data_IF_975465648229
#
_entry.id   IF_975465648229
#
_cell.length_a   1.000
_cell.length_b   1.000
_cell.length_c   1.000
_cell.angle_alpha   90.00
_cell.angle_beta   90.00
_cell.angle_gamma   90.00
#
_symmetry.space_group_name_H-M   'P 1'
#
loop_
_entity.id
_entity.type
_entity.pdbx_description
1 polymer ?
#
# COMPACT_ATOMS: atom_id res chain seq x y z
N UNK A 1 -4.12 19.71 6.32
CA UNK A 1 -4.10 19.71 5.22
C UNK A 1 -4.66 19.06 4.10
N UNK A 2 -4.93 19.08 3.04
CA UNK A 2 -5.49 18.23 2.24
C UNK A 2 -4.75 16.65 2.13
N UNK A 3 -5.65 16.00 2.52
CA UNK A 3 -4.79 14.76 2.85
C UNK A 3 -4.99 13.75 1.42
N UNK A 4 -3.59 13.28 1.15
CA UNK A 4 -2.61 12.81 -0.20
C UNK A 4 -3.11 11.28 0.18
N UNK A 5 -3.21 10.79 -1.32
CA UNK A 5 -3.83 8.90 -1.41
C UNK A 5 -2.83 8.64 -1.98
N UNK A 6 -1.51 7.83 -1.52
CA UNK A 6 -0.89 6.86 -2.26
C UNK A 6 -1.17 5.70 -2.50
N UNK A 7 -1.85 5.17 -3.76
CA UNK A 7 -2.07 4.20 -4.68
C UNK A 7 -0.40 2.98 -4.60
N UNK A 8 -0.74 1.72 -4.13
CA UNK A 8 0.35 1.05 -4.14
C UNK A 8 0.03 0.03 -5.18
N UNK A 9 0.21 0.01 -6.25
CA UNK A 9 -0.15 -1.14 -7.29
C UNK A 9 0.26 -2.78 -7.31
N UNK A 10 -0.18 -3.84 -6.75
CA UNK A 10 -0.39 -5.22 -6.80
C UNK A 10 0.03 -5.71 -8.28
N UNK A 11 0.77 -6.51 -8.68
CA UNK A 11 0.49 -6.88 -9.90
C UNK A 11 1.86 -8.08 -9.44
N UNK A 12 1.37 -9.56 -10.62
CA UNK A 12 2.07 -10.83 -10.36
C UNK A 12 3.55 -10.73 -10.23
N UNK A 13 4.27 -11.34 -9.46
CA UNK A 13 5.34 -11.33 -9.41
C UNK A 13 5.77 -10.05 -8.72
N UNK A 14 5.31 -8.95 -8.19
CA UNK A 14 5.84 -7.74 -7.17
C UNK A 14 6.84 -8.16 -5.97
N UNK A 15 7.65 -7.70 -5.66
CA UNK A 15 8.52 -7.99 -4.67
C UNK A 15 7.47 -7.94 -3.34
N UNK A 16 7.70 -8.88 -2.24
CA UNK A 16 6.16 -8.22 -1.22
C UNK A 16 7.28 -7.21 -0.61
N UNK A 17 8.45 -7.10 -0.28
CA UNK A 17 8.76 -5.91 0.61
C UNK A 17 8.88 -4.61 -0.20
N UNK A 18 9.19 -4.92 -1.50
CA UNK A 18 8.77 -3.02 -2.19
C UNK A 18 7.47 -2.72 -2.00
N UNK A 19 6.38 -3.77 -1.91
CA UNK A 19 5.33 -3.07 -1.37
C UNK A 19 5.44 -2.84 -0.03
N UNK A 20 5.56 -3.52 1.30
CA UNK A 20 5.10 -3.35 2.69
C UNK A 20 6.26 -2.23 2.72
N UNK A 21 7.43 -1.77 2.28
CA UNK A 21 8.30 -0.82 2.34
C UNK A 21 8.04 0.50 2.42
N UNK A 22 6.89 0.55 1.30
CA UNK A 22 6.37 2.10 1.04
C UNK A 22 5.03 2.35 1.79
N UNK A 23 4.12 1.23 2.21
CA UNK A 23 2.88 0.89 2.95
C UNK A 23 3.66 1.58 4.51
N UNK A 24 4.42 0.81 5.16
CA UNK A 24 4.63 1.32 6.42
C UNK A 24 5.43 2.94 6.30
N UNK A 25 6.58 3.07 5.60
CA UNK A 25 6.92 4.71 5.42
C UNK A 25 5.61 5.61 5.52
N UNK A 26 4.44 5.55 4.32
CA UNK A 26 3.77 6.83 4.46
C UNK A 26 2.53 6.25 5.61
N UNK A 27 2.22 5.31 6.31
CA UNK A 27 1.46 5.50 7.32
C UNK A 27 2.04 5.57 8.60
N UNK A 28 3.75 5.57 8.46
CA UNK A 28 4.19 5.76 9.63
C UNK A 28 4.47 7.80 9.86
N UNK A 29 4.68 8.10 8.31
CA UNK A 29 4.64 9.52 8.26
C UNK A 29 3.32 10.25 8.86
N UNK A 30 2.10 9.99 9.05
CA UNK A 30 1.03 9.98 9.88
C UNK A 30 1.16 10.18 11.40
N UNK A 31 1.74 9.16 12.05
CA UNK A 31 1.97 8.74 13.04
C UNK A 31 3.05 9.58 13.87
N UNK A 32 4.18 10.11 13.06
CA UNK A 32 5.14 11.05 13.40
C UNK A 32 4.20 12.68 13.27
N UNK A 33 3.60 12.75 12.74
CA UNK A 33 2.73 13.96 12.31
C UNK A 33 1.83 14.43 13.66
N UNK A 34 1.23 13.36 14.19
CA UNK A 34 0.59 13.93 15.37
C UNK A 34 -1.03 13.59 15.00
N UNK A 35 -1.13 13.95 13.59
CA UNK A 35 -2.90 13.57 13.49
C UNK A 35 -2.70 12.62 11.82
N UNK A 36 -3.30 11.77 11.86
CA UNK A 36 -3.76 10.95 10.99
C UNK A 36 -4.36 11.80 9.21
N UNK A 37 -4.74 12.81 10.14
CA UNK A 37 -5.34 13.49 8.92
C UNK A 37 -4.80 14.26 7.76
N UNK A 38 -3.50 14.62 8.47
CA UNK A 38 -1.94 15.25 8.25
C UNK A 38 -1.13 14.38 7.89
N UNK A 39 -1.18 13.15 7.26
CA UNK A 39 -0.50 11.95 7.39
C UNK A 39 -1.12 11.50 5.53
N UNK A 40 -0.82 10.05 5.19
CA UNK A 40 -1.01 9.98 3.82
C UNK A 40 -2.39 8.83 3.75
N UNK A 41 -3.27 8.50 3.47
CA UNK A 41 -4.32 7.77 2.90
C UNK A 41 -3.29 6.62 1.59
N UNK A 42 -2.78 5.14 2.67
CA UNK A 42 -2.17 4.16 1.67
C UNK A 42 -3.41 3.51 1.64
N UNK A 43 -3.54 3.32 0.12
CA UNK A 43 -4.29 2.04 -0.51
C UNK A 43 -3.36 1.20 -1.22
N UNK A 44 -3.57 -0.11 -1.67
CA UNK A 44 -3.86 -1.27 -2.26
C UNK A 44 -4.53 -1.35 -3.68
N UNK A 45 -4.19 -1.71 -4.96
CA UNK A 45 -4.92 -2.22 -5.87
C UNK A 45 -4.23 -3.04 -6.67
N UNK A 46 -4.95 -4.04 -7.26
CA UNK A 46 -4.76 -5.14 -8.34
C UNK A 46 -5.41 -4.71 -9.68
N UNK A 47 -5.18 -5.27 -10.46
CA UNK A 47 -5.46 -4.64 -11.81
C UNK A 47 -7.35 -5.68 -12.01
N UNK A 48 -7.64 -6.40 -10.88
CA UNK A 48 -9.04 -7.07 -11.41
C UNK A 48 -9.69 -6.84 -10.21
N UNK A 49 -8.55 -6.44 -8.77
CA UNK A 49 -9.07 -6.42 -7.17
C UNK A 49 -8.90 -7.80 -6.98
N UNK A 50 -8.20 -8.39 -7.63
CA UNK A 50 -8.09 -9.86 -7.21
C UNK A 50 -6.95 -9.92 -6.21
N UNK A 51 -6.79 -11.12 -5.67
CA UNK A 51 -5.89 -11.45 -4.68
C UNK A 51 -3.89 -12.00 -5.87
N UNK A 52 -3.22 -10.93 -5.68
CA UNK A 52 -1.88 -11.34 -5.84
C UNK A 52 -0.87 -12.17 -5.87
N UNK A 53 -0.06 -12.82 -6.38
CA UNK A 53 1.29 -13.67 -6.00
C UNK A 53 2.36 -12.96 -6.17
N UNK A 54 3.01 -12.37 -5.17
CA UNK A 54 4.26 -12.06 -5.24
C UNK A 54 5.37 -13.11 -5.80
N UNK A 55 6.22 -12.61 -5.70
CA UNK A 55 7.88 -13.28 -5.99
C UNK A 55 8.38 -14.43 -5.26
N UNK A 56 8.05 -13.77 -3.99
CA UNK A 56 8.59 -14.76 -2.92
C UNK A 56 7.72 -15.96 -2.76
N UNK A 57 6.86 -15.89 -2.95
CA UNK A 57 5.19 -17.20 -2.87
C UNK A 57 4.40 -16.26 -1.88
N UNK A 58 4.16 -15.22 -1.10
CA UNK A 58 3.24 -14.70 -0.61
C UNK A 58 1.64 -14.55 -1.62
N UNK A 59 0.49 -14.27 -0.94
CA UNK A 59 -0.66 -14.19 -1.29
C UNK A 59 -1.12 -12.53 -0.60
N UNK A 60 -0.94 -11.48 -1.45
CA UNK A 60 -1.45 -10.02 -1.24
C UNK A 60 -2.80 -9.83 -1.73
N UNK A 61 -4.05 -9.37 -1.10
CA UNK A 61 -4.89 -9.08 -1.07
C UNK A 61 -5.59 -7.60 -0.99
N UNK A 62 -5.64 -6.83 -2.19
CA UNK A 62 -5.52 -5.55 -2.48
C UNK A 62 -6.63 -5.42 -1.96
N UNK A 63 -6.99 -3.59 -1.33
CA UNK A 63 -8.85 -3.04 -1.31
C UNK A 63 -9.26 -2.73 -2.52
N UNK A 64 -9.23 -2.68 -3.33
CA UNK A 64 -9.20 -2.83 -4.89
C UNK A 64 -9.31 -2.85 -6.16
N UNK A 65 -9.80 -2.90 -6.83
CA UNK A 65 -9.61 -2.83 -8.57
C UNK A 65 -8.87 -1.05 -8.65
#
# INVERSE_FOLDING_TARGET
MTQRTVLVVLFDGVQSLDVTGPVEVFTGAGLCAGDTRDGYLVRTASLDGGPVRTSSGLTLVPDSA
#
